data_IF_702478314643
#
_entry.id   IF_702478314643
#
_cell.length_a   1.000
_cell.length_b   1.000
_cell.length_c   1.000
_cell.angle_alpha   90.00
_cell.angle_beta   90.00
_cell.angle_gamma   90.00
#
_symmetry.space_group_name_H-M   'P 1'
#
loop_
_entity.id
_entity.type
_entity.pdbx_description
1 polymer ?
#
# COMPACT_ATOMS: atom_id res chain seq x y z
N UNK A 1 -17.12 12.88 14.23
CA UNK A 1 -16.12 12.45 13.39
C UNK A 1 -17.41 10.86 13.51
N UNK A 2 -18.02 10.91 11.74
CA UNK A 2 -18.35 9.66 11.92
C UNK A 2 -17.66 8.53 10.81
N UNK A 3 -17.99 7.31 11.13
CA UNK A 3 -16.74 5.99 10.28
C UNK A 3 -18.10 5.46 9.19
N UNK A 4 -17.46 5.82 8.15
CA UNK A 4 -18.19 5.63 6.84
C UNK A 4 -17.52 4.60 6.43
N UNK A 5 -18.13 3.00 6.17
CA UNK A 5 -17.32 1.74 6.04
C UNK A 5 -17.36 1.62 4.35
N UNK A 6 -15.72 1.31 3.81
CA UNK A 6 -15.69 1.65 2.47
C UNK A 6 -15.86 -0.56 2.16
N UNK A 7 -16.27 -0.85 0.93
CA UNK A 7 -15.90 -2.21 0.80
C UNK A 7 -14.61 -3.10 0.63
N UNK A 8 -14.75 -3.80 1.20
CA UNK A 8 -13.30 -4.96 1.27
C UNK A 8 -12.23 -4.51 1.91
N UNK A 9 -11.46 -5.68 2.64
CA UNK A 9 -10.72 -5.14 3.91
C UNK A 9 -9.20 -5.79 3.51
N UNK A 10 -8.19 -4.80 3.89
CA UNK A 10 -7.15 -5.26 4.68
C UNK A 10 -5.85 -4.38 4.88
N UNK A 11 -5.91 -3.98 5.94
CA UNK A 11 -4.94 -3.03 7.12
C UNK A 11 -5.86 -3.23 7.69
N UNK A 12 -5.24 -3.04 9.43
CA UNK A 12 -5.96 -3.42 10.56
C UNK A 12 -7.57 -2.45 10.76
N UNK A 13 -7.68 -1.25 10.48
CA UNK A 13 -8.87 -0.23 10.71
C UNK A 13 -8.94 0.35 9.14
N UNK A 14 -7.38 1.20 8.44
CA UNK A 14 -7.76 1.86 7.69
C UNK A 14 -8.59 1.02 6.35
N UNK A 15 -8.32 -0.17 6.25
CA UNK A 15 -9.38 -0.81 4.93
C UNK A 15 -11.00 -0.40 5.62
N UNK A 16 -11.14 -0.25 6.89
CA UNK A 16 -12.67 -0.83 7.34
C UNK A 16 -13.18 0.37 7.35
N UNK A 17 -13.31 1.53 7.08
CA UNK A 17 -13.90 2.86 7.56
C UNK A 17 -12.79 4.45 6.54
N UNK A 18 -13.91 5.58 6.39
CA UNK A 18 -13.91 7.07 6.13
C UNK A 18 -13.89 7.37 7.48
N UNK A 19 -13.42 8.42 7.56
CA UNK A 19 -13.70 9.30 8.47
C UNK A 19 -14.78 10.69 7.84
N UNK A 20 -15.67 10.73 8.20
CA UNK A 20 -16.38 12.06 8.06
C UNK A 20 -16.01 13.43 8.98
N UNK A 21 -15.23 14.65 8.61
CA UNK A 21 -15.49 15.49 9.43
C UNK A 21 -15.99 16.80 8.47
N UNK A 22 -17.22 17.40 8.74
CA UNK A 22 -17.23 18.70 8.54
C UNK A 22 -18.18 18.35 7.48
N UNK A 23 -18.53 17.49 7.02
CA UNK A 23 -19.25 17.20 5.22
C UNK A 23 -18.69 16.05 4.67
N UNK A 24 -17.09 16.14 5.07
CA UNK A 24 -15.89 16.01 3.74
C UNK A 24 -15.84 14.33 4.63
N UNK A 25 -15.39 13.44 3.95
CA UNK A 25 -14.79 12.08 3.51
C UNK A 25 -13.36 11.62 3.37
N UNK A 26 -12.80 11.33 4.41
CA UNK A 26 -11.36 11.47 4.58
C UNK A 26 -11.25 9.80 4.44
N UNK A 27 -9.74 9.33 3.46
CA UNK A 27 -9.71 7.93 3.85
C UNK A 27 -8.90 7.94 5.59
N UNK A 28 -9.16 6.71 6.16
CA UNK A 28 -8.27 6.16 7.41
C UNK A 28 -6.94 6.36 6.49
N UNK A 29 -6.11 6.96 6.98
CA UNK A 29 -4.70 7.02 6.75
C UNK A 29 -4.17 7.48 8.01
N UNK A 30 -2.83 6.73 8.69
CA UNK A 30 -2.14 6.97 9.65
C UNK A 30 -0.52 7.38 9.21
N UNK A 31 -0.21 8.46 9.36
CA UNK A 31 1.24 8.77 9.21
C UNK A 31 2.15 9.13 10.47
N UNK A 32 3.09 8.64 10.59
CA UNK A 32 3.90 8.69 11.89
C UNK A 32 5.66 8.62 11.11
N UNK A 33 5.88 10.14 12.05
CA UNK A 33 7.30 10.07 12.01
C UNK A 33 8.01 10.28 13.24
N UNK A 34 9.17 9.41 13.60
CA UNK A 34 9.45 8.65 14.83
C UNK A 34 11.07 9.23 14.50
N UNK A 35 11.60 10.07 15.52
CA UNK A 35 12.68 10.57 15.55
C UNK A 35 13.64 9.61 16.75
N UNK A 36 14.68 9.25 16.18
CA UNK A 36 14.92 8.08 17.24
C UNK A 36 17.27 8.42 17.27
N UNK A 37 18.08 7.64 18.04
CA UNK A 37 19.27 7.61 17.66
C UNK A 37 19.78 6.20 16.47
N UNK A 38 20.64 6.05 16.07
CA UNK A 38 21.27 4.73 15.82
C UNK A 38 21.81 4.32 16.85
N UNK A 39 21.51 2.88 17.10
CA UNK A 39 21.99 2.26 18.03
C UNK A 39 20.48 1.89 19.00
N UNK A 40 19.19 2.46 18.85
CA UNK A 40 18.23 2.62 19.20
C UNK A 40 17.19 1.00 19.15
N UNK A 41 17.78 0.03 18.62
CA UNK A 41 17.45 -0.78 18.23
C UNK A 41 15.65 -0.55 17.48
N UNK A 42 15.80 0.35 16.63
CA UNK A 42 14.53 1.07 15.76
C UNK A 42 14.08 -0.29 15.21
N UNK A 43 14.98 -0.97 14.08
CA UNK A 43 14.94 -1.53 13.03
C UNK A 43 14.11 -2.87 13.50
N UNK A 44 14.30 -3.39 14.67
CA UNK A 44 13.91 -4.42 15.68
C UNK A 44 12.81 -4.15 16.01
N UNK A 45 12.60 -3.21 16.80
CA UNK A 45 10.96 -2.82 17.36
C UNK A 45 10.07 -2.88 15.77
N UNK A 46 10.79 -2.17 14.79
CA UNK A 46 9.81 -2.21 13.65
C UNK A 46 9.61 -3.48 13.24
N UNK A 47 10.45 -4.57 13.25
CA UNK A 47 10.13 -6.10 12.68
C UNK A 47 9.07 -6.66 13.71
N UNK A 48 9.31 -6.37 14.95
CA UNK A 48 8.58 -7.03 16.10
C UNK A 48 6.89 -6.57 15.19
N UNK A 49 6.89 -5.34 15.43
CA UNK A 49 5.22 -4.84 15.40
C UNK A 49 4.54 -4.98 13.89
N UNK A 50 5.37 -5.11 12.88
CA UNK A 50 5.28 -5.73 11.72
C UNK A 50 5.43 -7.39 11.20
N UNK A 51 5.65 -8.00 12.36
CA UNK A 51 5.66 -9.07 12.23
C UNK A 51 4.05 -9.89 11.43
N UNK A 52 2.84 -9.55 12.79
CA UNK A 52 1.91 -10.07 11.81
C UNK A 52 1.64 -9.81 10.38
N UNK A 53 1.82 -8.53 9.98
CA UNK A 53 1.40 -7.75 8.93
C UNK A 53 2.53 -8.86 8.15
N UNK A 54 3.88 -8.83 7.81
CA UNK A 54 4.96 -9.43 7.40
C UNK A 54 4.33 -11.06 6.62
N UNK A 55 3.57 -11.62 7.81
CA UNK A 55 3.34 -12.87 7.82
C UNK A 55 1.87 -13.19 7.04
N UNK A 56 1.19 -12.58 7.05
CA UNK A 56 -0.22 -12.18 6.33
C UNK A 56 0.31 -12.43 4.92
N UNK A 57 1.26 -11.10 4.56
CA UNK A 57 1.57 -10.72 3.39
C UNK A 57 2.74 -11.98 2.69
N UNK A 58 3.42 -12.64 3.43
CA UNK A 58 4.02 -14.09 2.90
C UNK A 58 2.65 -14.89 2.88
N UNK A 59 1.80 -15.10 3.48
CA UNK A 59 0.62 -16.29 3.24
C UNK A 59 0.19 -15.64 1.60
N UNK A 60 0.08 -14.51 1.23
CA UNK A 60 -0.63 -14.19 0.18
C UNK A 60 -0.01 -13.97 -0.88
N UNK A 61 1.25 -13.90 -1.11
CA UNK A 61 2.53 -14.55 -1.94
C UNK A 61 2.19 -15.23 -2.41
N UNK A 62 2.56 -16.53 -1.46
CA UNK A 62 2.22 -17.91 -1.64
C UNK A 62 0.60 -18.22 -2.49
N UNK A 63 -0.25 -17.24 -2.14
CA UNK A 63 -1.60 -17.62 -2.77
C UNK A 63 -1.71 -16.86 -4.19
N UNK A 64 -1.01 -16.13 -4.34
CA UNK A 64 -0.75 -15.48 -5.47
C UNK A 64 -0.06 -15.70 -6.86
N UNK A 65 1.33 -16.87 -6.54
CA UNK A 65 1.81 -17.49 -7.39
C UNK A 65 0.48 -18.59 -7.97
N UNK A 66 -0.54 -19.20 -7.15
CA UNK A 66 -1.45 -19.90 -7.57
C UNK A 66 -2.36 -19.61 -8.74
N UNK A 67 -2.83 -18.22 -7.77
CA UNK A 67 -3.04 -17.42 -8.68
C UNK A 67 -3.41 -16.88 -10.26
N UNK A 68 -1.78 -16.82 -9.70
CA UNK A 68 -0.48 -16.53 -11.43
C UNK A 68 -0.92 -16.75 -12.32
N UNK A 69 -0.09 -18.39 -11.79
CA UNK A 69 -0.57 -19.86 -12.90
C UNK A 69 -2.18 -19.89 -13.32
N UNK A 70 -2.56 -19.73 -12.57
CA UNK A 70 -4.33 -20.06 -13.10
C UNK A 70 -4.51 -18.69 -14.47
N UNK A 71 -4.41 -17.88 -13.98
CA UNK A 71 -4.53 -16.66 -14.79
C UNK A 71 -3.53 -16.47 -16.36
N UNK A 72 -2.18 -17.13 -15.91
CA UNK A 72 -1.64 -17.47 -17.17
C UNK A 72 -1.95 -18.69 -18.04
N UNK A 73 -2.96 -19.72 -17.45
CA UNK A 73 -3.76 -20.34 -18.34
C UNK A 73 -4.70 -20.04 -18.98
N UNK A 74 -5.28 -18.50 -18.08
CA UNK A 74 -6.67 -18.03 -18.86
C UNK A 74 -6.31 -17.34 -19.77
N UNK A 75 -4.30 -16.75 -19.98
CA UNK A 75 -4.80 -15.63 -20.54
C UNK A 75 -3.82 -16.23 -21.70
N UNK A 76 -3.59 -17.23 -21.87
CA UNK A 76 -3.31 -18.38 -23.01
C UNK A 76 -4.41 -18.43 -23.93
N UNK A 77 -5.27 -19.25 -23.40
CA UNK A 77 -6.76 -19.77 -23.75
C UNK A 77 -7.23 -18.78 -24.22
N UNK A 78 -7.37 -17.49 -24.00
CA UNK A 78 -7.68 -16.19 -24.22
C UNK A 78 -6.87 -15.99 -26.07
N UNK A 79 -5.81 -15.73 -25.42
CA UNK A 79 -4.83 -15.43 -26.48
C UNK A 79 -5.37 -16.21 -28.10
N UNK A 80 -5.13 -17.83 -27.27
CA UNK A 80 -5.52 -18.42 -28.64
C UNK A 80 -6.78 -18.03 -29.13
N UNK A 81 -7.84 -18.22 -28.81
CA UNK A 81 -9.42 -17.90 -29.28
C UNK A 81 -9.05 -16.39 -29.83
N UNK A 82 -8.90 -15.41 -29.36
CA UNK A 82 -8.55 -14.13 -29.75
C UNK A 82 -7.58 -14.65 -31.65
N UNK A 83 -6.29 -15.45 -31.75
CA UNK A 83 -6.13 -15.60 -32.94
C UNK A 83 -6.29 -16.45 -33.88
N UNK A 84 -7.33 -17.53 -32.86
CA UNK A 84 -8.57 -18.01 -33.96
C UNK A 84 -9.46 -17.36 -34.53
N UNK A 85 -9.85 -16.37 -33.85
CA UNK A 85 -10.76 -15.29 -34.41
C UNK A 85 -9.95 -14.60 -35.49
N UNK A 86 -8.89 -13.95 -35.31
CA UNK A 86 -8.28 -13.36 -36.50
C UNK A 86 -8.08 -14.00 -37.46
N UNK A 87 -7.70 -15.48 -37.88
CA UNK A 87 -7.59 -16.09 -38.75
C UNK A 87 -8.76 -16.87 -39.38
N UNK A 88 -9.75 -16.31 -38.80
CA UNK A 88 -11.24 -16.86 -39.45
C UNK A 88 -11.58 -15.55 -39.92
N UNK A 89 -11.39 -14.59 -39.45
CA UNK A 89 -12.00 -13.14 -40.32
C UNK A 89 -10.81 -13.04 -41.31
N UNK A 90 -9.62 -13.05 -41.34
CA UNK A 90 -9.05 -13.17 -42.45
C UNK A 90 -9.15 -13.69 -43.78
N UNK A 91 -10.00 -15.37 -43.87
CA UNK A 91 -10.26 -15.62 -44.72
C UNK A 91 -11.67 -15.72 -44.90
N UNK A 92 -12.83 -14.80 -44.13
CA UNK A 92 -14.04 -14.49 -44.66
C UNK A 92 -14.37 -13.62 -45.33
N UNK A 93 -13.18 -12.37 -45.26
CA UNK A 93 -12.96 -10.97 -45.75
C UNK A 93 -14.19 -10.10 -45.69
N UNK A 94 -14.60 -10.41 -44.18
CA UNK A 94 -15.13 -9.66 -44.38
C UNK A 94 -15.02 -8.97 -42.31
N UNK A 95 -14.67 -7.99 -42.22
CA UNK A 95 -13.46 -7.41 -41.66
C UNK A 95 -14.67 -6.67 -40.59
N UNK A 96 -15.88 -6.76 -40.47
CA UNK A 96 -17.11 -5.73 -39.66
C UNK A 96 -17.83 -6.96 -38.44
N UNK A 97 -17.05 -7.83 -38.86
CA UNK A 97 -17.84 -9.05 -37.54
C UNK A 97 -16.78 -9.53 -36.63
N UNK A 98 -15.41 -8.79 -36.24
CA UNK A 98 -14.99 -9.58 -35.17
C UNK A 98 -14.95 -8.42 -33.96
N UNK A 99 -16.24 -8.22 -33.25
CA UNK A 99 -16.49 -7.55 -32.13
C UNK A 99 -15.69 -8.48 -31.36
N UNK A 100 -15.25 -8.10 -30.46
CA UNK A 100 -14.17 -8.36 -29.02
C UNK A 100 -15.15 -9.06 -28.01
N UNK A 101 -16.28 -8.68 -28.89
CA UNK A 101 -17.58 -9.37 -27.67
C UNK A 101 -17.93 -10.80 -27.73
N UNK A 102 -17.60 -11.16 -29.08
CA UNK A 102 -17.61 -12.43 -29.16
C UNK A 102 -16.39 -13.03 -28.88
N UNK A 103 -15.12 -12.91 -28.18
CA UNK A 103 -14.12 -14.01 -27.68
C UNK A 103 -14.43 -13.62 -26.30
N UNK A 104 -14.95 -12.47 -25.61
CA UNK A 104 -15.16 -12.59 -24.27
C UNK A 104 -13.84 -11.48 -23.43
N UNK A 105 -13.98 -10.99 -22.34
CA UNK A 105 -13.46 -9.77 -22.09
C UNK A 105 -11.88 -10.73 -21.53
N UNK A 106 -10.67 -9.94 -21.44
CA UNK A 106 -9.21 -10.38 -21.35
C UNK A 106 -9.59 -10.78 -19.45
N UNK A 107 -8.90 -11.85 -19.64
CA UNK A 107 -8.94 -12.21 -17.78
C UNK A 107 -8.17 -11.72 -17.15
N UNK A 108 -9.00 -11.15 -15.80
CA UNK A 108 -8.32 -9.93 -15.07
C UNK A 108 -6.98 -10.60 -14.33
N UNK A 109 -6.23 -9.66 -14.37
CA UNK A 109 -4.49 -10.14 -14.14
C UNK A 109 -5.01 -9.98 -12.05
N UNK A 110 -4.36 -11.16 -11.42
CA UNK A 110 -4.49 -10.97 -10.14
C UNK A 110 -3.92 -9.94 -9.05
N UNK A 111 -4.26 -9.46 -8.36
CA UNK A 111 -3.53 -8.18 -7.58
C UNK A 111 -2.49 -8.38 -7.13
N UNK A 112 -1.38 -7.94 -7.40
CA UNK A 112 -0.06 -7.80 -6.50
C UNK A 112 -0.43 -8.04 -4.85
N UNK A 113 0.55 -8.72 -4.15
CA UNK A 113 0.35 -9.51 -3.01
C UNK A 113 0.52 -8.24 -2.05
N UNK A 114 1.61 -7.27 -2.37
CA UNK A 114 2.01 -6.66 -1.95
C UNK A 114 1.83 -5.57 -0.87
N UNK A 115 2.23 -5.38 0.43
CA UNK A 115 1.41 -4.59 1.21
C UNK A 115 2.36 -3.72 2.22
N UNK A 116 3.21 -4.44 2.21
CA UNK A 116 4.53 -3.60 2.79
C UNK A 116 5.52 -3.10 1.62
N UNK A 117 5.93 -1.75 2.14
CA UNK A 117 6.99 -1.24 1.48
C UNK A 117 7.90 -0.43 2.10
N UNK A 118 9.16 -0.83 2.21
CA UNK A 118 10.33 0.29 2.82
C UNK A 118 11.40 1.20 2.33
N UNK A 119 11.02 1.12 0.34
CA UNK A 119 11.84 1.84 0.28
C UNK A 119 10.78 2.14 -1.18
N UNK A 120 10.44 3.67 -1.00
CA UNK A 120 9.37 3.67 -2.72
C UNK A 120 9.91 5.13 -3.01
N UNK A 121 9.58 5.78 -4.19
CA UNK A 121 9.53 6.83 -5.11
C UNK A 121 8.28 7.31 -4.93
N UNK A 122 7.54 8.52 -5.09
CA UNK A 122 6.37 8.57 -5.44
C UNK A 122 5.85 8.39 -6.88
N UNK A 123 6.59 7.81 -7.95
CA UNK A 123 6.29 6.77 -9.43
C UNK A 123 6.05 5.29 -8.75
N UNK A 124 7.32 5.08 -7.99
CA UNK A 124 7.01 3.55 -7.49
C UNK A 124 5.59 3.07 -6.55
N UNK A 125 5.56 3.89 -5.82
CA UNK A 125 4.19 4.05 -4.95
C UNK A 125 2.74 4.38 -6.21
N UNK A 126 3.10 4.91 -7.08
CA UNK A 126 1.81 4.92 -7.80
C UNK A 126 1.69 3.60 -8.55
N UNK A 127 2.82 3.75 -9.11
CA UNK A 127 2.82 1.99 -10.34
C UNK A 127 2.41 1.32 -8.87
N UNK A 128 3.11 0.72 -7.44
CA UNK A 128 2.69 0.03 -7.07
C UNK A 128 1.08 -0.32 -6.62
N UNK A 129 0.25 1.13 -6.20
CA UNK A 129 -0.73 1.65 -5.98
C UNK A 129 -1.65 0.91 -7.47
N UNK A 130 -1.09 1.43 -8.42
CA UNK A 130 -1.80 0.39 -9.08
C UNK A 130 -2.42 -0.74 -9.68
N UNK A 131 -1.69 -1.90 -9.00
CA UNK A 131 -1.53 -3.22 -9.72
C UNK A 131 -1.89 -4.00 -8.19
N UNK A 132 -1.38 -2.89 -7.04
CA UNK A 132 -1.93 -3.40 -5.88
C UNK A 132 -3.21 -3.64 -5.03
N UNK A 133 -3.30 -3.89 -3.84
CA UNK A 133 -4.60 -3.87 -3.54
C UNK A 133 -4.68 -2.10 -3.24
N UNK A 134 -5.91 -2.22 -2.46
CA UNK A 134 -6.20 -0.61 -2.32
C UNK A 134 -5.61 0.38 -1.10
N UNK A 135 -4.62 -0.87 -0.30
CA UNK A 135 -4.26 -0.56 1.07
C UNK A 135 -3.14 -0.91 0.94
N UNK A 136 -2.07 -0.32 1.27
CA UNK A 136 -0.24 -0.51 1.33
C UNK A 136 -0.02 0.64 2.85
N UNK A 137 1.21 -0.02 3.16
CA UNK A 137 1.97 0.23 4.48
C UNK A 137 2.94 0.48 3.68
N UNK A 138 3.73 1.60 3.95
CA UNK A 138 5.02 1.94 3.73
C UNK A 138 5.68 2.47 5.46
N UNK A 139 6.56 1.51 6.05
CA UNK A 139 7.40 1.53 6.90
C UNK A 139 8.55 1.83 6.85
N UNK A 140 9.43 2.31 6.95
CA UNK A 140 11.36 2.33 7.08
C UNK A 140 11.49 3.06 8.20
N UNK A 141 12.66 2.29 8.62
CA UNK A 141 13.62 2.28 9.85
C UNK A 141 14.54 3.74 9.65
N UNK A 142 14.51 4.21 8.36
CA UNK A 142 15.78 5.22 7.59
C UNK A 142 14.45 5.73 7.04
N UNK A 143 14.29 7.13 7.43
CA UNK A 143 13.57 8.17 6.51
C UNK A 143 14.67 8.50 5.38
N UNK A 144 15.73 8.77 5.62
CA UNK A 144 17.14 8.99 4.78
C UNK A 144 16.31 8.51 3.37
N UNK A 145 16.04 7.33 2.76
CA UNK A 145 15.37 6.60 2.17
C UNK A 145 14.66 7.23 1.11
N UNK A 146 13.52 8.36 1.72
CA UNK A 146 12.55 8.50 1.26
C UNK A 146 12.76 9.95 1.17
N UNK A 147 13.67 10.86 1.89
CA UNK A 147 14.16 12.40 1.96
C UNK A 147 15.19 12.53 1.99
N UNK A 148 16.21 11.94 1.71
CA UNK A 148 17.40 12.50 2.07
C UNK A 148 18.20 11.08 1.26
N UNK A 149 18.40 10.55 0.89
CA UNK A 149 18.97 9.52 -0.11
C UNK A 149 20.09 10.22 -1.00
N UNK A 150 21.28 9.61 -1.46
CA UNK A 150 22.20 10.48 -1.48
C UNK A 150 22.04 10.86 -3.56
N UNK A 151 20.89 10.27 -3.71
CA UNK A 151 20.61 10.73 -5.29
C UNK A 151 19.10 11.42 -5.54
N UNK A 152 18.67 11.82 -4.38
CA UNK A 152 17.32 12.29 -4.27
C UNK A 152 17.66 13.81 -4.55
N UNK A 153 16.95 14.47 -5.43
CA UNK A 153 16.77 15.99 -5.78
C UNK A 153 15.54 16.41 -5.09
N UNK A 154 16.09 18.36 -4.43
CA UNK A 154 14.74 18.54 -3.75
C UNK A 154 13.81 18.59 -4.65
N UNK A 155 13.60 18.39 -5.66
CA UNK A 155 12.47 18.45 -6.62
C UNK A 155 11.58 17.04 -6.28
N UNK A 156 12.32 16.04 -6.29
CA UNK A 156 11.82 14.97 -6.28
C UNK A 156 11.20 14.38 -4.64
N UNK A 157 12.07 15.19 -3.58
CA UNK A 157 11.51 14.95 -2.15
C UNK A 157 10.25 16.00 -2.28
N UNK A 158 10.03 16.51 -2.98
CA UNK A 158 8.96 17.93 -2.99
C UNK A 158 7.97 17.17 -3.51
N UNK A 159 7.84 16.04 -5.00
CA UNK A 159 7.04 15.49 -5.39
C UNK A 159 6.33 14.28 -4.46
N UNK A 160 7.66 13.63 -3.88
CA UNK A 160 6.84 12.70 -2.61
C UNK A 160 6.55 13.23 -2.06
N UNK A 161 6.70 14.08 -1.51
CA UNK A 161 5.99 14.60 -0.17
C UNK A 161 4.13 15.28 -0.75
N UNK A 162 4.01 15.52 -1.91
CA UNK A 162 2.90 15.82 -2.44
C UNK A 162 1.99 15.32 -2.76
N UNK A 163 2.65 13.79 -3.46
CA UNK A 163 1.95 12.55 -3.26
C UNK A 163 1.37 11.94 -1.89
N UNK A 164 2.43 12.02 -1.02
CA UNK A 164 1.53 11.48 0.32
C UNK A 164 0.80 12.32 0.76
N UNK A 165 0.79 13.78 0.49
CA UNK A 165 -0.10 14.53 1.49
C UNK A 165 -1.83 14.23 0.64
N UNK A 166 -1.44 14.26 -0.87
CA UNK A 166 -2.63 13.60 -1.95
C UNK A 166 -3.50 12.38 -1.43
N UNK A 167 -2.44 11.20 -1.08
CA UNK A 167 -3.08 10.10 -0.41
C UNK A 167 -3.69 10.13 1.07
N UNK A 168 -3.22 10.85 1.54
CA UNK A 168 -3.94 11.40 2.86
C UNK A 168 -4.61 12.18 3.21
N UNK A 169 -5.23 13.10 2.04
CA UNK A 169 -6.29 13.74 2.16
C UNK A 169 -7.57 13.51 1.31
N UNK A 170 -7.37 12.87 -0.02
CA UNK A 170 -8.16 12.30 -0.78
C UNK A 170 -8.22 11.06 -0.57
N UNK A 171 -6.87 10.39 -1.04
CA UNK A 171 -6.70 8.59 -1.10
C UNK A 171 -7.06 8.22 -2.89
N UNK A 172 -6.45 9.17 -3.77
CA UNK A 172 -6.65 9.58 -4.65
C UNK A 172 -5.32 10.07 -5.44
N UNK A 173 -5.06 9.09 -6.84
CA UNK A 173 -3.57 9.80 -7.28
C UNK A 173 -4.37 10.05 -9.24
N UNK A 174 -3.78 11.49 -9.70
CA UNK A 174 -4.20 11.18 -10.51
C UNK A 174 -2.62 11.52 -11.34
N UNK A 175 -2.69 11.61 -12.35
CA UNK A 175 -1.00 10.98 -13.33
C UNK A 175 -1.33 10.91 -14.57
N UNK A 176 -0.78 11.83 -15.07
CA UNK A 176 -0.93 11.76 -16.96
C UNK A 176 0.76 11.81 -17.11
N UNK A 177 1.54 10.65 -17.63
CA UNK A 177 2.81 10.85 -18.26
C UNK A 177 2.27 10.44 -19.82
N UNK A 178 3.95 10.57 -20.78
CA UNK A 178 3.98 10.40 -21.95
C UNK A 178 3.90 8.80 -22.15
N UNK A 179 4.76 8.14 -21.54
CA UNK A 179 4.68 7.02 -21.38
C UNK A 179 3.55 5.99 -21.12
N UNK A 180 3.19 6.42 -19.51
CA UNK A 180 2.50 5.48 -18.62
C UNK A 180 0.71 6.02 -19.05
N UNK A 181 0.53 6.89 -19.87
CA UNK A 181 -1.04 7.23 -20.23
C UNK A 181 -1.37 8.52 -19.20
N UNK A 182 -2.94 8.00 -19.40
CA UNK A 182 -3.65 8.98 -17.96
C UNK A 182 -3.98 8.03 -17.28
N UNK A 183 -3.58 8.05 -15.67
CA UNK A 183 -3.91 6.76 -14.89
C UNK A 183 -4.68 7.70 -13.31
N UNK A 184 -6.17 7.39 -13.29
CA UNK A 184 -6.21 8.09 -12.09
C UNK A 184 -7.28 6.96 -11.30
N UNK A 185 -6.04 6.59 -10.12
CA UNK A 185 -6.70 6.39 -9.15
C UNK A 185 -7.54 6.58 -7.78
N UNK A 186 -8.53 5.69 -7.60
CA UNK A 186 -9.60 6.47 -6.44
C UNK A 186 -10.06 5.65 -5.25
N UNK A 187 -9.55 5.71 -4.42
CA UNK A 187 -10.21 4.94 -2.95
C UNK A 187 -8.66 4.21 -2.29
N UNK A 188 -7.26 4.88 -3.03
CA UNK A 188 -6.41 4.21 -2.14
C UNK A 188 -6.00 4.58 -1.09
N UNK A 189 -5.43 3.88 -0.15
CA UNK A 189 -4.83 4.23 1.38
C UNK A 189 -3.61 3.69 1.51
N UNK A 190 -2.71 4.90 2.37
CA UNK A 190 -1.72 4.42 2.69
C UNK A 190 -1.44 4.87 4.29
N UNK A 191 -0.71 3.82 4.97
CA UNK A 191 -0.38 4.02 6.22
C UNK A 191 1.30 3.98 6.07
N UNK A 192 1.86 5.32 6.66
CA UNK A 192 3.12 5.45 6.42
C UNK A 192 3.48 5.83 8.16
N UNK A 193 4.47 5.04 8.25
CA UNK A 193 5.48 5.45 9.08
C UNK A 193 6.86 5.36 8.86
N UNK A 194 7.75 6.84 9.09
CA UNK A 194 9.19 7.06 8.67
C UNK A 194 9.61 7.11 10.24
N UNK A 195 10.68 6.23 10.30
CA UNK A 195 11.94 6.87 11.31
C UNK A 195 13.02 7.42 10.93
N UNK A 196 13.45 8.80 11.46
CA UNK A 196 14.35 9.28 11.46
C UNK A 196 15.27 9.37 12.24
N UNK A 197 16.70 9.68 12.06
CA UNK A 197 17.73 10.62 12.66
C UNK A 197 17.71 11.49 13.60
N UNK A 198 17.92 12.20 14.52
CA UNK A 198 17.61 13.37 14.55
C UNK A 198 18.67 14.63 13.61
N UNK A 199 19.47 14.17 13.11
CA UNK A 199 20.34 15.06 12.05
C UNK A 199 19.15 15.04 10.59
N UNK A 200 18.39 14.38 10.53
CA UNK A 200 17.85 14.28 9.46
C UNK A 200 16.07 15.02 9.40
N UNK A 201 15.97 15.01 10.75
CA UNK A 201 14.38 15.36 11.70
C UNK A 201 14.68 16.60 11.86
N UNK A 202 16.08 17.52 12.41
CA UNK A 202 15.74 18.81 12.16
C UNK A 202 16.01 19.77 11.07
N UNK A 203 16.55 19.06 10.13
CA UNK A 203 16.49 19.47 8.76
C UNK A 203 14.92 19.56 7.78
N UNK A 204 13.92 18.76 8.29
CA UNK A 204 13.06 18.68 8.24
C UNK A 204 11.92 19.66 8.50
N UNK A 205 11.82 20.31 9.30
CA UNK A 205 11.05 21.69 9.64
C UNK A 205 11.23 22.98 8.93
N UNK A 206 13.14 22.51 8.78
CA UNK A 206 13.45 24.17 7.78
C UNK A 206 13.41 23.65 6.45
N UNK A 207 13.34 22.70 6.11
CA UNK A 207 12.70 22.35 4.28
C UNK A 207 11.61 22.86 4.24
N UNK A 208 11.20 24.15 3.56
CA UNK A 208 10.01 24.58 3.39
C UNK A 208 9.15 23.94 2.27
N UNK A 209 10.02 22.63 1.70
CA UNK A 209 9.05 21.82 1.41
C UNK A 209 8.60 20.92 2.22
N UNK A 210 8.87 20.03 3.11
CA UNK A 210 8.43 19.04 3.71
C UNK A 210 7.38 20.16 4.90
N UNK A 211 7.90 21.06 5.52
CA UNK A 211 7.05 22.04 6.13
C UNK A 211 6.02 22.70 5.59
N UNK A 212 6.39 23.41 4.10
CA UNK A 212 5.32 24.35 3.84
C UNK A 212 4.46 23.30 2.79
N UNK A 213 4.62 21.95 2.70
CA UNK A 213 3.77 21.29 1.51
C UNK A 213 2.36 20.54 2.74
N UNK A 214 3.00 21.08 4.25
CA UNK A 214 1.76 20.38 4.80
C UNK A 214 2.18 18.73 5.37
N UNK A 215 3.37 17.98 4.85
CA UNK A 215 3.56 16.68 5.16
C UNK A 215 3.75 16.73 6.43
N UNK A 216 4.71 17.40 7.36
CA UNK A 216 4.84 17.52 8.48
C UNK A 216 3.60 17.50 9.64
N UNK A 217 2.59 18.43 8.97
CA UNK A 217 1.32 18.61 9.64
C UNK A 217 0.40 17.44 9.34
N UNK A 218 0.57 16.60 8.64
CA UNK A 218 -0.52 15.09 8.73
C UNK A 218 0.18 14.16 9.36
N UNK A 219 1.75 14.57 9.72
CA UNK A 219 2.50 13.30 10.65
C UNK A 219 2.13 13.46 11.73
N UNK A 220 1.80 11.90 12.46
CA UNK A 220 2.07 11.96 14.30
C UNK A 220 3.42 11.86 14.30
N UNK A 221 4.53 13.10 15.13
CA UNK A 221 5.65 13.19 15.74
C UNK A 221 6.04 12.05 17.40
N UNK A 222 6.50 11.45 16.96
CA UNK A 222 7.37 10.93 18.09
C UNK A 222 8.70 11.44 18.40
N UNK A 223 8.67 11.69 19.70
CA UNK A 223 10.50 11.40 19.93
C UNK A 223 10.94 10.50 20.46
N UNK A 224 11.45 8.91 20.35
CA UNK A 224 11.78 8.06 20.90
C UNK A 224 13.57 9.19 22.04
N UNK A 225 12.99 8.73 23.11
CA UNK A 225 14.20 9.36 24.43
C UNK A 225 14.34 8.34 24.81
N UNK A 226 15.74 7.63 24.66
CA UNK A 226 16.23 6.57 25.48
C UNK A 226 16.63 7.30 26.46
N UNK A 227 16.37 6.93 27.47
CA UNK A 227 17.38 6.52 28.81
C UNK A 227 18.68 5.71 29.05
N UNK A 228 19.76 6.00 29.28
CA UNK A 228 20.82 5.05 28.97
C UNK A 228 20.48 4.19 30.20
N UNK A 229 20.29 2.67 29.61
CA UNK A 229 20.02 2.11 30.58
C UNK A 229 20.79 1.95 31.95
N UNK A 230 20.48 2.38 32.80
CA UNK A 230 20.70 1.85 34.19
C UNK A 230 19.64 1.28 35.12
N UNK A 231 20.13 -0.26 34.86
CA UNK A 231 18.87 -1.28 35.34
C UNK A 231 17.55 -1.34 35.39
N UNK A 232 17.06 -1.24 34.33
CA UNK A 232 15.25 -1.90 34.86
C UNK A 232 15.15 -3.44 33.41
N UNK A 233 15.47 -4.45 34.06
CA UNK A 233 15.16 -5.74 33.80
C UNK A 233 13.84 -6.00 33.38
N UNK A 234 13.71 -7.36 32.83
CA UNK A 234 12.71 -7.33 31.70
C UNK A 234 11.74 -6.42 30.84
N UNK A 235 12.31 -6.31 29.85
CA UNK A 235 11.36 -6.24 28.34
C UNK A 235 10.62 -7.88 28.33
N UNK A 236 9.67 -7.84 29.17
CA UNK A 236 8.19 -8.74 29.01
C UNK A 236 8.15 -9.03 27.28
N UNK A 237 8.14 -9.99 26.79
CA UNK A 237 8.01 -10.25 25.62
C UNK A 237 6.62 -10.20 25.34
N UNK A 238 6.57 -8.82 23.87
CA UNK A 238 5.73 -8.31 23.28
C UNK A 238 5.01 -9.84 22.84
N UNK A 239 5.41 -10.67 22.24
CA UNK A 239 4.69 -12.14 21.74
C UNK A 239 3.42 -12.60 21.83
N UNK A 240 3.47 -12.55 23.55
CA UNK A 240 2.45 -13.25 24.04
C UNK A 240 0.79 -12.02 24.04
N UNK A 241 1.12 -10.92 23.77
CA UNK A 241 -0.28 -9.84 23.74
C UNK A 241 -1.18 -10.68 22.72
N UNK A 242 -2.55 -10.55 23.35
CA UNK A 242 -3.32 -10.72 22.08
C UNK A 242 -3.55 -10.03 20.58
N UNK A 243 -3.23 -8.84 21.06
CA UNK A 243 -3.27 -7.45 20.10
C UNK A 243 -2.19 -7.66 19.46
N UNK A 244 -1.00 -8.33 19.25
CA UNK A 244 -0.23 -8.84 17.95
C UNK A 244 -0.06 -10.31 17.51
N UNK A 245 -1.33 -11.03 18.28
CA UNK A 245 -1.49 -12.36 17.69
C UNK A 245 -2.48 -12.25 16.89
N UNK A 246 -2.70 -13.13 15.27
CA UNK A 246 -3.27 -12.61 14.06
C UNK A 246 -4.70 -12.38 14.81
N UNK A 247 -5.72 -11.28 13.82
CA UNK A 247 -6.96 -11.51 14.03
C UNK A 247 -7.62 -12.70 13.58
N UNK A 248 -8.37 -13.58 13.90
CA UNK A 248 -8.82 -14.80 13.86
C UNK A 248 -10.18 -14.42 13.35
N UNK A 249 -9.94 -14.25 11.45
CA UNK A 249 -10.99 -14.24 10.67
C UNK A 249 -12.06 -15.42 11.33
N UNK A 250 -13.00 -15.18 11.13
CA UNK A 250 -14.37 -16.32 11.33
C UNK A 250 -14.59 -17.66 11.04
N UNK A 251 -14.42 -18.15 11.21
CA UNK A 251 -14.31 -19.93 10.87
C UNK A 251 -15.27 -20.00 9.69
N UNK A 252 -15.06 -20.56 8.39
CA UNK A 252 -16.01 -21.03 7.69
C UNK A 252 -17.04 -21.50 8.03
N UNK A 253 -18.12 -21.21 8.89
CA UNK A 253 -19.09 -22.21 9.13
C UNK A 253 -19.55 -22.83 8.00
N UNK A 254 -19.56 -24.57 8.19
CA UNK A 254 -20.54 -24.70 6.95
C UNK A 254 -21.91 -24.30 6.54
N UNK A 255 -22.18 -23.55 5.63
CA UNK A 255 -23.65 -23.78 5.66
C UNK A 255 -24.28 -25.00 4.71
N UNK A 256 -24.51 -25.31 5.42
CA UNK A 256 -25.33 -27.15 4.89
C UNK A 256 -26.66 -26.27 4.22
N UNK A 257 -26.83 -26.94 2.96
CA UNK A 257 -28.06 -26.37 2.16
C UNK A 257 -29.34 -27.43 2.98
N UNK A 258 -30.27 -26.70 3.97
CA UNK A 258 -31.36 -27.11 3.47
C UNK A 258 -32.65 -26.58 2.29
N UNK A 259 -32.36 -27.66 1.58
CA UNK A 259 -33.73 -27.89 0.64
C UNK A 259 -34.76 -27.60 0.93
N UNK A 260 -35.52 -26.86 0.89
CA UNK A 260 -37.50 -26.96 0.66
C UNK A 260 -37.38 -25.61 -0.43
#
# INVERSE_FOLDING_TARGET
MRLVRPGRRLTGAQSLANIEVDGRVYPLSLFMLTIAESGERKSAVDAEALRAARAVEKSMVQAYDTEFEAHRWAMAEWEARCDAAKRDASKAKDVDSLTLESIGPQPPAPLAPTMIVSDFTAEGLAKLLAVSRPSVGAFTDEAALVFGGHGMTKETVARTAATLSKLWDAGSLDRVRSLDGATKLYGRRLALHLMAQPIIAERAPSDEVLSGQGFLARCLLAVGRVRPARGLHALESLRPDPAMQRPEGPTPQSCTASRR
#
